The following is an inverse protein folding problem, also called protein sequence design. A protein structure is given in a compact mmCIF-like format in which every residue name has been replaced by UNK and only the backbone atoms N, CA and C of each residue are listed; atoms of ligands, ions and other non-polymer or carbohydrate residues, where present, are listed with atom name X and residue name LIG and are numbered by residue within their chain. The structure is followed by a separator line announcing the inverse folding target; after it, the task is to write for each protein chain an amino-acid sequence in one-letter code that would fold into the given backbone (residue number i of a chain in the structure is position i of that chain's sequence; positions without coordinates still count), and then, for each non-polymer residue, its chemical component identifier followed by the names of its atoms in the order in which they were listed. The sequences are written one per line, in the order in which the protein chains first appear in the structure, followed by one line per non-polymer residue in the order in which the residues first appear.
data_IF_998473063082
#
_entry.id   IF_998473063082
#
_cell.length_a   1.000
_cell.length_b   1.000
_cell.length_c   1.000
_cell.angle_alpha   90.00
_cell.angle_beta   90.00
_cell.angle_gamma   90.00
#
_symmetry.space_group_name_H-M   'P 1'
#
loop_
_entity.id
_entity.type
_entity.pdbx_description
1 polymer ?
#
# COMPACT_ATOMS: atom_id res chain seq x y z
N UNK A 1 7.80 5.10 -0.56
CA UNK A 1 6.13 4.25 -0.73
C UNK A 1 5.36 4.91 0.35
N UNK A 2 5.16 5.25 1.60
CA UNK A 2 4.48 6.01 2.53
C UNK A 2 4.21 7.42 1.88
N UNK A 3 5.40 8.41 1.71
CA UNK A 3 4.99 9.69 0.97
C UNK A 3 4.35 9.72 -0.36
N UNK A 4 4.28 8.67 -1.38
CA UNK A 4 3.20 8.06 -2.39
C UNK A 4 2.02 7.60 -1.87
N UNK A 5 1.58 7.08 -0.71
CA UNK A 5 0.35 6.81 -0.41
C UNK A 5 -0.41 8.34 0.03
N UNK A 6 0.36 8.98 0.99
CA UNK A 6 0.13 10.21 1.44
C UNK A 6 -0.53 11.51 0.27
N UNK A 7 0.43 10.97 -0.74
CA UNK A 7 0.46 12.28 -1.96
C UNK A 7 -0.96 12.09 -2.80
N UNK A 8 -1.01 11.03 -2.79
CA UNK A 8 -2.41 10.06 -3.78
C UNK A 8 -3.73 10.16 -2.87
N UNK A 9 -3.80 9.96 -1.64
CA UNK A 9 -4.59 9.83 -0.81
C UNK A 9 -5.33 8.51 -1.04
N UNK A 10 -3.91 7.75 -0.61
CA UNK A 10 -4.55 6.16 -0.86
C UNK A 10 -4.66 5.38 0.56
N UNK A 11 -4.43 6.08 1.50
CA UNK A 11 -4.78 6.04 2.88
C UNK A 11 -6.58 5.71 3.41
N UNK A 12 -6.98 4.75 3.53
CA UNK A 12 -8.14 5.02 4.01
C UNK A 12 -8.86 5.83 4.98
N UNK A 13 -10.05 6.40 4.46
CA UNK A 13 -10.47 7.62 5.05
C UNK A 13 -11.17 7.18 6.50
N UNK A 14 -11.89 5.63 6.45
CA UNK A 14 -12.19 5.16 7.57
C UNK A 14 -11.98 4.75 8.51
N UNK A 15 -10.98 3.95 8.13
CA UNK A 15 -9.87 3.06 8.64
C UNK A 15 -8.47 3.35 8.17
N UNK A 16 -8.44 4.28 8.68
CA UNK A 16 -6.83 4.65 8.69
C UNK A 16 -5.60 3.68 8.69
N UNK A 17 -5.81 2.45 8.90
CA UNK A 17 -4.41 1.08 9.14
C UNK A 17 -4.54 0.55 7.65
N UNK A 18 -5.70 0.76 6.40
CA UNK A 18 -5.75 0.43 5.15
C UNK A 18 -5.23 1.35 4.79
N UNK A 19 -4.64 0.62 3.35
CA UNK A 19 -4.17 1.44 2.45
C UNK A 19 -4.80 1.04 1.03
N UNK A 20 -5.64 1.90 0.08
CA UNK A 20 -5.96 1.41 -0.99
C UNK A 20 -5.05 1.40 -1.86
N UNK A 21 -5.26 0.36 -2.67
CA UNK A 21 -4.35 0.12 -3.92
C UNK A 21 -4.51 0.73 -5.46
N UNK A 22 -3.81 1.46 -5.55
CA UNK A 22 -4.14 2.23 -7.34
C UNK A 22 -3.45 0.88 -8.49
N UNK A 23 -3.26 1.36 -9.58
CA UNK A 23 -2.44 0.56 -10.66
C UNK A 23 -1.23 0.08 -9.86
N UNK A 24 -0.22 0.92 -9.54
CA UNK A 24 1.02 0.87 -9.14
C UNK A 24 1.04 0.41 -7.92
N UNK A 25 0.44 0.30 -7.33
CA UNK A 25 0.40 -0.48 -5.97
C UNK A 25 -0.33 -1.79 -6.09
N UNK A 26 -0.99 -2.01 -6.62
CA UNK A 26 -1.39 -3.20 -7.35
C UNK A 26 -0.07 -4.36 -7.23
N UNK A 27 0.36 -3.99 -7.86
CA UNK A 27 1.57 -4.81 -8.57
C UNK A 27 2.64 -5.07 -7.70
N UNK A 28 2.58 -4.04 -6.39
CA UNK A 28 3.69 -4.00 -4.99
C UNK A 28 2.84 -5.41 -4.09
N UNK A 29 1.11 -4.87 -4.26
CA UNK A 29 0.77 -5.94 -3.08
C UNK A 29 0.26 -7.08 -3.60
N UNK A 30 0.54 -7.94 -4.93
CA UNK A 30 0.47 -8.78 -5.20
C UNK A 30 -0.92 -9.00 -6.08
N UNK A 31 -1.42 -8.12 -5.97
CA UNK A 31 -2.99 -8.02 -7.51
C UNK A 31 -4.14 -7.38 -5.68
N UNK A 32 -3.52 -7.07 -4.51
CA UNK A 32 -4.68 -7.08 -3.50
C UNK A 32 -5.04 -5.28 -3.78
N UNK A 33 -6.41 -5.17 -3.95
CA UNK A 33 -6.93 -4.03 -4.01
C UNK A 33 -6.75 -3.26 -2.58
N UNK A 34 -6.80 -4.06 -1.41
CA UNK A 34 -6.16 -3.15 -0.15
C UNK A 34 -5.54 -4.15 0.56
N UNK A 35 -4.24 -3.37 1.26
CA UNK A 35 -3.79 -4.35 2.07
C UNK A 35 -3.82 -3.25 4.17
N UNK A 36 -3.21 -3.76 4.99
CA UNK A 36 -2.46 -3.14 6.06
C UNK A 36 -1.47 -2.70 6.10
N UNK A 37 -1.49 -1.26 6.72
CA UNK A 37 -0.14 -1.07 7.17
C UNK A 37 0.78 -2.05 7.53
N UNK A 38 0.09 -2.90 8.38
CA UNK A 38 1.43 -3.72 9.11
C UNK A 38 1.91 -5.10 8.11
N UNK A 39 0.83 -5.16 6.91
CA UNK A 39 1.81 -6.33 5.89
C UNK A 39 2.86 -5.25 4.95
N UNK A 40 2.72 -4.07 5.00
CA UNK A 40 3.59 -2.84 4.10
C UNK A 40 5.09 -3.48 3.90
N UNK A 41 5.90 -3.55 5.16
CA UNK A 41 6.97 -4.00 5.25
C UNK A 41 7.54 -5.26 4.54
N UNK A 42 6.80 -6.28 4.56
CA UNK A 42 7.13 -7.57 4.49
C UNK A 42 6.40 -7.59 2.71
N UNK A 43 5.57 -7.04 2.04
CA UNK A 43 5.32 -6.71 0.62
C UNK A 43 6.31 -5.73 0.19
N UNK A 44 7.07 -4.81 0.96
CA UNK A 44 8.19 -3.83 0.08
C UNK A 44 9.42 -4.61 0.03
N UNK A 45 9.70 -5.69 1.33
CA UNK A 45 11.02 -6.26 1.25
C UNK A 45 11.70 -7.29 -0.59
N UNK A 46 9.83 -7.41 -0.89
CA UNK A 46 10.08 -8.34 -2.07
C UNK A 46 10.65 -7.60 -2.99
N UNK A 47 10.68 -6.53 -3.28
CA UNK A 47 10.72 -5.87 -4.11
C UNK A 47 11.94 -4.60 -3.68
N UNK A 48 12.33 -4.81 -2.93
CA UNK A 48 14.00 -3.67 -2.46
C UNK A 48 14.96 -5.04 -2.11
N UNK A 49 16.19 -5.08 -2.99
CA UNK A 49 17.21 -5.63 -2.68
C UNK A 49 18.23 -5.12 -1.79
#
# INVERSE_FOLDING_TARGET
MWDYIKANGLQDQNNKRMINADGKLKEIFGGKDQVSMFELPKLISVHVK
#
